data_IF_453004094698
#
_entry.id   IF_453004094698
#
_cell.length_a   1.000
_cell.length_b   1.000
_cell.length_c   1.000
_cell.angle_alpha   90.00
_cell.angle_beta   90.00
_cell.angle_gamma   90.00
#
_symmetry.space_group_name_H-M   'P 1'
#
loop_
_entity.id
_entity.type
_entity.pdbx_description
1 polymer ?
#
# COMPACT_ATOMS: atom_id res chain seq x y z
N UNK A 1 -16.47 -2.51 0.10
CA UNK A 1 -15.43 -3.09 -0.14
C UNK A 1 -14.02 -2.71 -0.23
N UNK A 2 -12.99 -3.39 1.29
CA UNK A 2 -11.62 -2.76 1.15
C UNK A 2 -10.74 -3.51 0.27
N UNK A 3 -9.70 -2.68 -0.26
CA UNK A 3 -9.00 -3.06 -0.86
C UNK A 3 -7.66 -2.57 -0.23
N UNK A 4 -7.12 -3.62 0.06
CA UNK A 4 -5.93 -3.55 0.57
C UNK A 4 -4.65 -3.12 -0.42
N UNK A 5 -4.01 -1.71 -0.45
CA UNK A 5 -2.95 -1.30 -1.11
C UNK A 5 -1.61 -1.32 -1.08
N UNK A 6 -0.76 -1.62 -2.15
CA UNK A 6 0.70 -2.02 -1.49
C UNK A 6 1.16 -0.62 -1.70
N UNK A 7 2.33 -0.60 -0.76
CA UNK A 7 2.66 0.95 -0.63
C UNK A 7 4.48 0.36 -0.30
N UNK A 8 5.37 0.80 -1.06
CA UNK A 8 6.71 1.11 -0.40
C UNK A 8 7.40 1.53 0.43
N UNK A 9 7.90 1.68 1.83
CA UNK A 9 8.13 2.23 2.94
C UNK A 9 9.24 2.99 2.69
N UNK A 10 9.34 3.95 2.80
CA UNK A 10 10.05 5.04 2.32
C UNK A 10 10.83 5.65 3.47
N UNK A 11 9.97 5.53 4.76
CA UNK A 11 10.98 6.01 6.05
C UNK A 11 9.85 5.50 7.30
N UNK A 12 11.18 5.08 8.27
CA UNK A 12 10.57 4.64 9.77
C UNK A 12 10.25 5.86 10.83
N UNK A 13 9.61 5.77 11.38
CA UNK A 13 9.03 7.08 12.51
C UNK A 13 9.38 6.32 14.35
N UNK A 14 9.07 7.04 14.64
CA UNK A 14 8.49 6.46 16.23
C UNK A 14 7.16 6.07 16.47
N UNK A 15 7.11 5.20 17.64
CA UNK A 15 5.92 4.61 17.75
C UNK A 15 5.18 3.69 16.51
N UNK A 16 5.64 3.21 16.13
CA UNK A 16 5.72 1.83 14.68
C UNK A 16 4.86 2.46 13.82
N UNK A 17 5.41 3.77 12.96
CA UNK A 17 4.43 4.37 12.56
C UNK A 17 5.75 4.65 11.32
N UNK A 18 5.45 4.89 9.64
CA UNK A 18 6.55 5.00 8.63
C UNK A 18 5.61 5.48 7.60
N UNK A 19 6.04 6.02 6.81
CA UNK A 19 5.96 7.00 5.74
C UNK A 19 5.79 5.90 4.22
N UNK A 20 4.96 5.65 3.83
CA UNK A 20 4.87 4.68 2.47
C UNK A 20 4.04 5.48 1.29
N UNK A 21 4.83 5.20 0.04
CA UNK A 21 4.47 5.68 -1.59
C UNK A 21 3.83 4.66 -2.13
N UNK A 22 2.38 5.32 -1.83
CA UNK A 22 1.26 4.26 -2.68
C UNK A 22 0.83 5.51 -3.92
N UNK A 23 1.41 4.68 -5.37
CA UNK A 23 0.72 5.20 -6.80
C UNK A 23 1.27 6.73 -6.78
N UNK A 24 2.39 6.99 -6.12
CA UNK A 24 3.21 8.17 -6.20
C UNK A 24 2.68 9.08 -5.05
N UNK A 25 1.58 8.64 -4.01
CA UNK A 25 1.33 9.34 -2.91
C UNK A 25 2.08 9.20 -1.96
N UNK A 26 2.49 9.98 -1.20
CA UNK A 26 2.93 9.74 -0.05
C UNK A 26 2.25 9.55 1.86
N UNK A 27 1.81 8.54 2.44
CA UNK A 27 0.83 8.41 3.58
C UNK A 27 1.68 8.16 4.33
N UNK A 28 1.38 8.67 6.00
CA UNK A 28 1.84 7.84 7.05
C UNK A 28 0.99 6.52 7.68
N UNK A 29 1.35 5.80 7.48
CA UNK A 29 0.74 4.12 7.92
C UNK A 29 0.99 3.88 9.41
N UNK A 30 0.50 3.19 10.21
CA UNK A 30 0.94 2.49 11.41
C UNK A 30 1.64 1.10 10.92
N UNK A 31 2.43 0.98 11.39
CA UNK A 31 3.42 -0.21 11.35
C UNK A 31 3.40 -1.22 12.81
N UNK A 32 2.15 -1.29 13.29
CA UNK A 32 1.77 -2.04 14.23
C UNK A 32 1.82 -3.46 13.97
N UNK A 33 1.11 -3.82 12.64
CA UNK A 33 1.01 -5.46 13.01
C UNK A 33 2.35 -6.09 11.51
N UNK A 34 3.17 -4.96 11.45
CA UNK A 34 3.92 -5.52 10.79
C UNK A 34 5.62 -5.08 11.16
N UNK A 35 5.95 -5.44 12.41
CA UNK A 35 6.94 -4.61 13.51
C UNK A 35 8.33 -5.28 12.67
N UNK A 36 8.58 -6.07 11.71
CA UNK A 36 9.38 -6.45 10.91
C UNK A 36 10.02 -5.92 9.79
N UNK A 37 9.13 -4.88 9.42
CA UNK A 37 9.33 -4.11 8.02
C UNK A 37 10.48 -3.22 8.23
N UNK A 38 10.57 -3.33 7.03
CA UNK A 38 12.19 -2.30 6.62
C UNK A 38 11.73 -1.15 5.85
N UNK A 39 12.59 -0.15 5.65
CA UNK A 39 12.98 0.61 4.99
C UNK A 39 13.12 0.18 3.59
N UNK A 40 12.38 0.40 2.27
CA UNK A 40 12.38 -0.38 1.39
C UNK A 40 11.87 -1.65 0.81
N UNK A 41 10.96 -2.26 1.81
CA UNK A 41 10.08 -3.44 1.84
C UNK A 41 8.89 -2.87 1.14
N UNK A 42 7.76 -3.46 0.82
CA UNK A 42 6.54 -3.32 0.09
C UNK A 42 5.42 -4.14 1.34
N UNK A 43 4.36 -3.24 1.59
CA UNK A 43 3.51 -3.88 2.33
C UNK A 43 1.85 -3.67 2.35
N UNK A 44 1.22 -4.41 2.11
CA UNK A 44 -0.37 -4.12 2.08
C UNK A 44 -0.84 -3.07 2.92
N UNK A 45 -1.68 -2.00 2.43
CA UNK A 45 -2.05 -0.82 3.32
C UNK A 45 -3.26 -1.10 3.44
N UNK A 46 -4.38 -0.99 4.21
CA UNK A 46 -5.41 -1.05 4.30
C UNK A 46 -6.26 -0.26 5.81
N UNK A 47 -7.10 1.23 5.25
CA UNK A 47 -7.60 1.83 6.40
C UNK A 47 -6.57 2.32 7.45
N UNK A 48 -5.22 2.82 6.63
CA UNK A 48 -3.83 3.18 7.73
C UNK A 48 -2.92 1.98 8.42
N UNK A 49 -3.42 1.46 8.38
CA UNK A 49 -2.67 -0.09 8.86
C UNK A 49 -1.41 -0.62 7.37
N UNK A 50 -0.46 -0.84 8.08
CA UNK A 50 0.31 -2.29 7.13
C UNK A 50 -0.46 -3.25 7.62
N UNK A 51 -0.56 -4.60 6.87
CA UNK A 51 -1.13 -5.43 7.76
C UNK A 51 0.15 -6.86 7.43
N UNK A 52 0.48 -6.33 6.06
CA UNK A 52 1.20 -7.77 5.62
C UNK A 52 2.49 -7.07 5.06
N UNK A 53 3.67 -7.75 5.10
CA UNK A 53 4.51 -7.65 4.13
C UNK A 53 5.07 -8.26 2.95
N UNK A 54 5.16 -7.71 1.56
CA UNK A 54 4.74 -8.49 0.66
C UNK A 54 6.10 -8.36 0.05
N UNK A 55 6.50 -9.10 -1.25
CA UNK A 55 7.87 -9.12 -1.93
C UNK A 55 7.51 -7.96 -2.61
N UNK A 56 8.35 -7.34 -3.85
CA UNK A 56 8.35 -6.58 -4.77
C UNK A 56 7.58 -7.29 -5.92
N UNK A 57 7.47 -8.72 -6.08
CA UNK A 57 6.47 -8.93 -7.18
C UNK A 57 5.65 -8.81 -6.96
N UNK A 58 4.85 -9.67 -6.09
CA UNK A 58 3.72 -9.39 -5.28
C UNK A 58 2.90 -7.95 -5.43
N UNK A 59 3.99 -7.24 -4.71
CA UNK A 59 3.74 -5.40 -5.40
C UNK A 59 3.19 -5.12 -6.23
N UNK A 60 4.53 -5.34 -7.06
CA UNK A 60 4.06 -5.28 -8.14
C UNK A 60 2.63 -5.76 -9.44
N UNK A 61 2.03 -6.65 -9.08
CA UNK A 61 1.30 -7.48 -9.20
C UNK A 61 -0.36 -7.11 -8.82
N UNK A 62 -0.14 -6.70 -7.84
CA UNK A 62 -0.82 -6.06 -6.95
C UNK A 62 -1.66 -4.53 -7.24
N UNK A 63 -0.16 -3.65 -7.59
CA UNK A 63 -0.77 -2.40 -7.89
C UNK A 63 -1.17 -2.50 -9.31
N UNK A 64 -0.72 -3.50 -10.27
CA UNK A 64 -1.20 -3.39 -11.48
C UNK A 64 -2.86 -3.73 -11.44
N UNK A 65 -3.31 -5.16 -10.80
CA UNK A 65 -4.42 -5.31 -10.69
C UNK A 65 -5.55 -4.22 -10.63
N UNK A 66 -5.11 -3.50 -9.31
CA UNK A 66 -5.79 -2.32 -8.84
C UNK A 66 -6.03 -1.30 -9.62
N UNK A 67 -4.71 -1.26 -10.37
CA UNK A 67 -5.01 -0.39 -11.34
C UNK A 67 -5.96 -0.33 -12.99
N UNK A 68 -5.97 -1.56 -12.79
CA UNK A 68 -7.08 -1.99 -13.89
C UNK A 68 -8.05 -2.06 -13.33
N UNK A 69 -8.65 -1.99 -12.24
CA UNK A 69 -9.72 -2.08 -11.73
C UNK A 69 -10.50 -0.77 -11.54
N UNK A 70 -9.54 0.12 -10.91
CA UNK A 70 -10.08 2.28 -11.04
C UNK A 70 -9.94 2.21 -12.22
N UNK A 71 -9.44 1.73 -13.59
CA UNK A 71 -9.47 1.81 -14.98
C UNK A 71 -11.29 1.57 -15.47
N UNK A 72 -11.47 0.32 -15.15
CA UNK A 72 -12.83 -0.40 -15.15
C UNK A 72 -13.32 0.52 -14.51
N UNK A 73 -13.57 0.64 -13.28
CA UNK A 73 -14.51 1.51 -12.67
C UNK A 73 -15.25 2.83 -13.25
N UNK A 74 -13.73 3.37 -13.92
CA UNK A 74 -13.85 4.77 -14.30
C UNK A 74 -14.71 4.83 -15.93
N UNK A 75 -14.55 3.85 -16.83
CA UNK A 75 -15.51 3.63 -17.78
C UNK A 75 -16.76 3.35 -17.39
N UNK A 76 -16.80 2.07 -16.56
CA UNK A 76 -18.42 1.98 -15.97
C UNK A 76 -19.25 3.31 -15.25
N UNK A 77 -18.57 4.39 -15.04
CA UNK A 77 -19.53 5.55 -14.20
C UNK A 77 -19.99 6.31 -15.35
N UNK A 78 -21.22 6.03 -14.88
CA UNK A 78 -21.58 7.26 -15.79
C UNK A 78 -21.39 8.80 -15.58
N UNK A 79 -21.04 9.50 -16.82
CA UNK A 79 -20.32 10.66 -16.44
C UNK A 79 -21.24 11.95 -15.67
#
# INVERSE_FOLDING_TARGET
>A
MCLAVPGKILSLHQDTRGTVDMFGAQREVSLRLTPSAHVGDYVLVHAGFAIQVIDAQEAAETLELVQDLADLAQDELPA
#
